data_IF_735464426652
#
_entry.id   IF_735464426652
#
_cell.length_a   1.000
_cell.length_b   1.000
_cell.length_c   1.000
_cell.angle_alpha   90.00
_cell.angle_beta   90.00
_cell.angle_gamma   90.00
#
_symmetry.space_group_name_H-M   'P 1'
#
loop_
_entity.id
_entity.type
_entity.pdbx_description
1 polymer ?
#
# COMPACT_ATOMS: atom_id res chain seq x y z
N UNK A 1 -44.35 12.52 14.16
CA UNK A 1 -43.74 11.83 14.32
C UNK A 1 -41.98 11.78 14.28
N UNK A 2 -41.57 12.87 15.34
CA UNK A 2 -40.48 12.96 14.82
C UNK A 2 -39.10 11.59 15.59
N UNK A 3 -38.19 11.75 14.70
CA UNK A 3 -36.94 11.17 15.70
C UNK A 3 -36.56 10.03 13.80
N UNK A 4 -34.85 9.89 13.61
CA UNK A 4 -34.03 10.89 13.93
C UNK A 4 -32.97 10.51 13.58
N UNK A 5 -32.51 11.30 12.59
CA UNK A 5 -31.33 11.51 11.39
C UNK A 5 -30.06 11.22 11.99
N UNK A 6 -29.11 10.33 12.33
CA UNK A 6 -27.97 9.19 13.21
C UNK A 6 -27.32 9.67 12.18
N UNK A 7 -26.39 10.87 12.22
CA UNK A 7 -25.07 11.58 11.52
C UNK A 7 -24.21 10.86 12.06
N UNK A 8 -23.68 9.99 11.60
CA UNK A 8 -22.53 9.02 11.43
C UNK A 8 -21.03 10.25 12.21
N UNK A 9 -20.56 10.08 12.72
CA UNK A 9 -19.36 11.01 13.17
C UNK A 9 -18.56 11.18 12.56
N UNK A 10 -18.20 11.81 11.29
CA UNK A 10 -17.45 11.54 10.19
C UNK A 10 -16.15 11.31 10.36
N UNK A 11 -15.32 10.69 10.05
CA UNK A 11 -13.86 9.82 10.34
C UNK A 11 -13.25 11.42 10.15
N UNK A 12 -12.31 12.05 11.14
CA UNK A 12 -11.74 13.40 11.06
C UNK A 12 -10.89 13.45 9.70
N UNK A 13 -11.24 14.29 9.07
CA UNK A 13 -10.78 14.50 7.56
C UNK A 13 -8.94 14.73 7.86
N UNK A 14 -8.09 13.71 7.39
CA UNK A 14 -6.85 13.38 7.53
C UNK A 14 -6.44 14.90 6.91
N UNK A 15 -5.78 15.74 7.96
CA UNK A 15 -4.84 16.85 7.45
C UNK A 15 -3.63 16.45 6.70
N UNK A 16 -3.53 16.14 5.70
CA UNK A 16 -1.77 16.05 5.59
C UNK A 16 -1.74 15.69 3.66
N UNK A 17 -0.84 15.77 3.14
CA UNK A 17 -0.74 15.22 1.72
C UNK A 17 -1.42 13.84 1.34
N UNK A 18 -2.30 14.01 0.58
CA UNK A 18 -2.71 12.75 -0.10
C UNK A 18 -1.61 11.61 -0.49
N UNK A 19 -1.92 10.53 0.11
CA UNK A 19 -0.83 9.53 -0.29
C UNK A 19 -0.86 9.77 -1.89
N UNK A 20 0.16 9.91 -2.82
CA UNK A 20 -0.41 9.87 -4.39
C UNK A 20 0.97 8.36 -4.97
N UNK A 21 -0.26 7.82 -5.58
CA UNK A 21 0.02 6.67 -6.18
C UNK A 21 1.45 6.45 -6.77
N UNK A 22 2.57 5.91 -6.27
CA UNK A 22 3.71 6.12 -7.00
C UNK A 22 3.81 5.36 -7.79
N UNK A 23 3.36 4.27 -8.19
CA UNK A 23 3.16 3.08 -9.49
C UNK A 23 1.68 2.40 -9.39
N UNK A 24 1.44 1.85 -10.46
CA UNK A 24 0.55 1.40 -10.80
C UNK A 24 0.71 0.42 -11.74
N UNK A 25 1.02 -0.84 -11.11
CA UNK A 25 1.16 -1.98 -11.79
C UNK A 25 -0.35 -2.97 -12.80
N UNK A 26 0.31 -3.12 -14.18
CA UNK A 26 -0.77 -3.81 -14.94
C UNK A 26 -0.05 -5.22 -14.95
N UNK A 27 -1.07 -6.13 -14.41
CA UNK A 27 -0.76 -7.76 -14.74
C UNK A 27 -2.31 -8.56 -14.88
N UNK A 28 -1.97 -9.61 -15.28
CA UNK A 28 -3.16 -10.91 -15.10
C UNK A 28 -3.43 -11.26 -13.87
N UNK A 29 -4.70 -11.47 -13.69
CA UNK A 29 -5.52 -11.98 -12.53
C UNK A 29 -3.96 -13.22 -11.79
N UNK A 30 -4.13 -13.93 -12.36
CA UNK A 30 -3.19 -15.34 -12.07
C UNK A 30 -1.50 -13.99 -11.60
N UNK A 31 -0.89 -13.45 -12.05
CA UNK A 31 0.36 -12.27 -11.45
C UNK A 31 -0.28 -12.30 -9.96
N UNK A 32 -1.49 -11.14 -9.80
CA UNK A 32 -1.74 -10.60 -8.72
C UNK A 32 -2.52 -11.68 -7.74
N UNK A 33 -2.61 -12.95 -8.32
CA UNK A 33 -2.87 -14.12 -7.19
C UNK A 33 -1.14 -14.55 -6.53
N UNK A 34 -0.81 -14.47 -7.14
CA UNK A 34 0.95 -15.03 -7.21
C UNK A 34 1.94 -13.46 -6.19
N UNK A 35 1.00 -12.09 -6.12
CA UNK A 35 1.75 -11.64 -5.61
C UNK A 35 1.10 -11.47 -4.05
N UNK A 36 -0.31 -11.95 -3.78
CA UNK A 36 -1.23 -12.50 -2.83
C UNK A 36 -0.53 -13.07 -1.64
N UNK A 37 -0.20 -14.51 -2.64
CA UNK A 37 0.30 -15.33 -2.66
C UNK A 37 1.42 -14.90 -1.53
N UNK A 38 2.78 -14.24 -2.29
CA UNK A 38 3.94 -14.04 -1.88
C UNK A 38 3.80 -12.43 -0.79
N UNK A 39 3.24 -11.95 -0.62
CA UNK A 39 2.81 -11.44 0.24
C UNK A 39 2.40 -11.80 1.69
N UNK A 40 1.63 -12.67 1.68
CA UNK A 40 1.09 -13.94 2.73
C UNK A 40 2.50 -14.48 3.10
N UNK A 41 3.27 -15.39 2.53
CA UNK A 41 4.23 -15.91 2.67
C UNK A 41 5.27 -15.09 3.67
N UNK A 42 5.20 -13.66 3.02
CA UNK A 42 5.99 -12.79 3.87
C UNK A 42 5.35 -12.02 5.28
N UNK A 43 4.22 -12.64 5.11
CA UNK A 43 3.42 -12.17 6.56
C UNK A 43 3.20 -10.48 6.37
N UNK A 44 3.18 -9.86 5.07
CA UNK A 44 3.41 -8.37 4.67
C UNK A 44 1.97 -8.21 3.99
N UNK A 45 1.63 -7.09 4.47
CA UNK A 45 0.75 -6.12 3.27
C UNK A 45 1.44 -6.11 1.95
N UNK A 46 0.44 -6.14 0.56
CA UNK A 46 1.18 -6.46 -0.50
C UNK A 46 1.93 -5.19 -0.67
N UNK A 47 1.42 -3.73 -0.73
CA UNK A 47 2.33 -2.54 -0.79
C UNK A 47 3.73 -2.74 0.41
N UNK A 48 4.06 -3.60 1.02
CA UNK A 48 4.91 -3.36 1.99
C UNK A 48 5.98 -4.66 1.41
N UNK A 49 5.05 -5.70 0.39
CA UNK A 49 6.38 -6.50 0.29
C UNK A 49 6.53 -6.07 -1.35
N UNK A 50 5.89 -5.02 -2.04
CA UNK A 50 6.61 -4.22 -2.92
C UNK A 50 7.65 -3.90 -2.29
N UNK A 51 7.72 -2.37 -1.11
CA UNK A 51 8.68 -1.67 -0.81
C UNK A 51 9.92 -2.51 -0.55
N UNK A 52 9.83 -3.84 0.56
CA UNK A 52 10.90 -4.24 0.74
C UNK A 52 11.55 -5.11 -0.32
N UNK A 53 10.89 -5.40 -1.36
CA UNK A 53 11.64 -6.36 -2.41
C UNK A 53 12.32 -5.14 -3.03
N UNK A 54 11.82 -3.58 -3.84
CA UNK A 54 12.44 -2.91 -4.18
C UNK A 54 13.55 -2.15 -3.18
N UNK A 55 13.42 -2.45 -1.91
CA UNK A 55 14.85 -1.92 -1.61
C UNK A 55 16.05 -3.42 -1.53
N UNK A 56 15.74 -4.63 -1.09
CA UNK A 56 16.55 -5.59 -1.31
C UNK A 56 17.30 -5.36 -2.97
N UNK A 57 16.74 -5.18 -3.65
CA UNK A 57 16.73 -5.15 -5.33
C UNK A 57 17.43 -3.89 -5.46
N UNK A 58 17.32 -2.62 -4.94
CA UNK A 58 18.26 -1.57 -4.71
C UNK A 58 20.00 -1.79 -4.01
N UNK A 59 19.48 -2.46 -2.91
CA UNK A 59 20.72 -2.89 -1.99
C UNK A 59 21.30 -3.45 -3.49
N UNK A 60 20.88 -5.00 -3.48
CA UNK A 60 21.66 -5.89 -4.40
C UNK A 60 22.38 -5.17 -5.57
N UNK A 61 21.53 -4.11 -6.34
CA UNK A 61 22.34 -3.24 -7.51
C UNK A 61 23.73 -2.34 -6.80
N UNK A 62 23.85 -2.51 -5.80
CA UNK A 62 24.16 -0.97 -5.29
C UNK A 62 23.62 0.28 -5.43
N UNK A 63 22.47 0.65 -5.47
CA UNK A 63 21.78 1.63 -5.97
C UNK A 63 21.39 2.50 -4.17
N UNK A 64 21.33 3.70 -4.47
CA UNK A 64 21.13 4.68 -3.20
C UNK A 64 19.60 3.94 -2.19
N UNK A 65 19.79 3.93 -1.08
CA UNK A 65 18.68 3.79 0.36
C UNK A 65 17.68 5.31 -0.55
N UNK A 66 16.22 4.51 0.05
CA UNK A 66 15.40 5.74 -0.51
C UNK A 66 15.67 7.06 0.64
N UNK A 67 15.14 7.82 0.61
CA UNK A 67 14.76 8.82 1.33
C UNK A 67 14.16 8.68 2.47
N UNK A 68 13.67 9.01 3.48
CA UNK A 68 13.37 8.86 5.00
C UNK A 68 11.87 9.79 4.67
N UNK A 69 11.12 8.63 4.53
CA UNK A 69 9.40 9.51 4.39
C UNK A 69 8.79 9.87 5.99
#
# INVERSE_FOLDING_TARGET
>A
MVESNSRKPGRPKRTGPARQTVVALRGSPEWKLWLDGFADHCRLGLADTIEQSLLCYAKDRGFRGPPKR
#
